data_IF_054093611470
#
_entry.id   IF_054093611470
#
_cell.length_a   1.000
_cell.length_b   1.000
_cell.length_c   1.000
_cell.angle_alpha   90.00
_cell.angle_beta   90.00
_cell.angle_gamma   90.00
#
_symmetry.space_group_name_H-M   'P 1'
#
loop_
_entity.id
_entity.type
_entity.pdbx_description
1 polymer ?
#
# COMPACT_ATOMS: atom_id res chain seq x y z
N UNK A 1 5.34 -81.36 18.34
CA UNK A 1 3.64 -80.93 18.96
C UNK A 1 3.38 -79.41 18.61
N UNK A 2 2.62 -79.32 18.06
CA UNK A 2 2.12 -77.93 17.27
C UNK A 2 1.03 -77.37 18.07
N UNK A 3 1.34 -75.95 18.50
CA UNK A 3 -0.07 -75.45 18.63
C UNK A 3 0.28 -73.62 18.18
N UNK A 4 -1.43 -74.01 17.06
CA UNK A 4 -1.20 -72.92 16.47
C UNK A 4 -2.08 -72.19 17.29
N UNK A 5 -1.63 -70.67 17.43
CA UNK A 5 -2.34 -69.54 17.97
C UNK A 5 -2.86 -68.91 16.94
N UNK A 6 -4.04 -68.47 17.24
CA UNK A 6 -4.94 -67.86 16.00
C UNK A 6 -4.72 -66.13 16.28
N UNK A 7 -4.85 -65.59 15.14
CA UNK A 7 -5.21 -63.90 15.03
C UNK A 7 -6.17 -63.22 15.59
N UNK A 8 -7.11 -62.52 16.14
CA UNK A 8 -8.04 -62.41 16.13
C UNK A 8 -7.45 -60.51 15.99
N UNK A 9 -8.41 -60.61 14.49
CA UNK A 9 -8.23 -59.15 13.98
C UNK A 9 -9.16 -58.18 14.79
N UNK A 10 -8.85 -57.52 15.20
CA UNK A 10 -10.14 -56.36 15.93
C UNK A 10 -10.32 -55.47 14.80
N UNK A 11 -11.22 -55.59 14.09
CA UNK A 11 -11.34 -54.06 12.85
C UNK A 11 -12.15 -53.14 14.15
N UNK A 12 -11.22 -52.13 14.42
CA UNK A 12 -11.92 -50.84 14.67
C UNK A 12 -12.59 -50.15 13.70
N UNK A 13 -13.91 -49.93 14.12
CA UNK A 13 -14.65 -49.00 13.28
C UNK A 13 -14.57 -47.70 14.00
N UNK A 14 -13.81 -47.26 12.28
CA UNK A 14 -13.85 -45.91 12.24
C UNK A 14 -15.20 -45.17 12.33
N UNK A 15 -15.78 -44.27 13.53
CA UNK A 15 -17.01 -43.48 13.17
C UNK A 15 -17.32 -42.47 11.76
N UNK A 16 -18.03 -42.77 11.32
CA UNK A 16 -18.67 -41.87 10.26
C UNK A 16 -18.37 -40.82 10.55
N UNK A 17 -17.93 -40.09 9.85
CA UNK A 17 -18.05 -38.08 10.40
C UNK A 17 -18.66 -37.96 9.09
N UNK A 18 -20.01 -37.48 9.03
CA UNK A 18 -20.93 -37.15 8.35
C UNK A 18 -20.52 -35.79 7.43
N UNK A 19 -20.86 -36.46 6.14
CA UNK A 19 -20.57 -35.26 5.13
C UNK A 19 -20.88 -33.95 5.23
N UNK A 20 -21.72 -33.85 6.26
CA UNK A 20 -21.95 -32.10 6.44
C UNK A 20 -21.17 -31.90 7.09
N UNK A 21 -19.84 -32.32 8.12
CA UNK A 21 -19.03 -31.45 9.69
C UNK A 21 -17.93 -31.22 8.02
N UNK A 22 -17.46 -31.81 7.33
CA UNK A 22 -17.03 -31.90 6.36
C UNK A 22 -16.68 -30.89 5.02
N UNK A 23 -18.21 -30.64 4.46
CA UNK A 23 -18.58 -29.27 4.06
C UNK A 23 -18.65 -28.09 4.70
N UNK A 24 -18.84 -28.11 6.72
CA UNK A 24 -18.91 -26.82 7.20
C UNK A 24 -17.78 -26.79 6.84
N UNK A 25 -16.78 -27.37 7.12
CA UNK A 25 -15.27 -27.07 7.47
C UNK A 25 -14.79 -26.58 6.21
N UNK A 26 -14.65 -26.82 5.50
CA UNK A 26 -14.92 -26.07 3.86
C UNK A 26 -15.12 -25.30 3.54
N UNK A 27 -16.33 -25.12 3.92
CA UNK A 27 -16.75 -23.54 3.37
C UNK A 27 -16.60 -22.57 4.15
N UNK A 28 -16.38 -22.63 5.54
CA UNK A 28 -16.03 -21.78 6.19
C UNK A 28 -13.95 -21.45 5.96
N UNK A 29 -13.28 -22.41 5.67
CA UNK A 29 -11.72 -22.21 5.21
C UNK A 29 -12.15 -21.24 4.26
N UNK A 30 -12.78 -22.06 2.79
CA UNK A 30 -12.99 -20.79 1.51
C UNK A 30 -13.22 -19.54 2.22
N UNK A 31 -14.02 -19.00 2.87
CA UNK A 31 -14.55 -17.69 3.29
C UNK A 31 -13.02 -17.13 3.59
N UNK A 32 -12.69 -17.95 4.51
CA UNK A 32 -11.39 -17.35 5.35
C UNK A 32 -10.30 -16.77 4.32
N UNK A 33 -10.11 -17.36 3.52
CA UNK A 33 -9.34 -17.77 2.06
C UNK A 33 -9.60 -16.51 1.66
N UNK A 34 -10.91 -16.54 0.80
CA UNK A 34 -11.68 -15.75 0.18
C UNK A 34 -11.31 -14.23 0.50
N UNK A 35 -11.31 -13.55 1.82
CA UNK A 35 -11.56 -12.59 2.78
C UNK A 35 -9.96 -11.95 2.28
N UNK A 36 -9.17 -12.62 2.93
CA UNK A 36 -7.56 -12.68 2.94
C UNK A 36 -7.15 -12.06 1.95
N UNK A 37 -7.56 -12.60 0.19
CA UNK A 37 -7.04 -12.39 -0.97
C UNK A 37 -7.48 -10.93 -1.41
N UNK A 38 -8.96 -10.83 -0.78
CA UNK A 38 -9.58 -9.20 -1.53
C UNK A 38 -9.01 -8.19 -1.11
N UNK A 39 -8.51 -8.45 0.56
CA UNK A 39 -7.48 -7.17 1.33
C UNK A 39 -6.62 -7.30 0.86
N UNK A 40 -5.80 -8.70 0.41
CA UNK A 40 -3.87 -8.05 -0.04
C UNK A 40 -4.15 -7.72 -1.49
N UNK A 41 -4.81 -8.07 -2.27
CA UNK A 41 -5.16 -7.60 -3.75
C UNK A 41 -5.32 -6.10 -3.44
N UNK A 42 -6.18 -5.38 -3.17
CA UNK A 42 -6.51 -4.21 -2.82
C UNK A 42 -5.34 -3.29 -2.26
N UNK A 43 -4.41 -3.77 -1.39
CA UNK A 43 -3.17 -3.19 -0.99
C UNK A 43 -2.19 -3.17 -1.66
N UNK A 44 -2.41 -4.63 -2.71
CA UNK A 44 -1.31 -4.66 -4.02
C UNK A 44 -1.47 -3.65 -5.08
N UNK A 45 -2.78 -3.41 -5.02
CA UNK A 45 -3.43 -2.53 -6.65
C UNK A 45 -3.15 -0.98 -5.77
N UNK A 46 -3.36 -0.72 -4.64
CA UNK A 46 -3.00 0.61 -4.35
C UNK A 46 -1.23 1.01 -3.85
N UNK A 47 -0.55 0.07 -4.20
CA UNK A 47 0.57 0.12 -4.25
C UNK A 47 1.26 0.12 -5.57
N UNK A 48 0.93 -0.68 -6.62
CA UNK A 48 0.93 -0.61 -8.14
C UNK A 48 0.36 1.30 -8.48
N UNK A 49 -1.12 1.65 -7.98
CA UNK A 49 -1.47 2.95 -8.57
C UNK A 49 -0.47 3.98 -8.22
N UNK A 50 0.54 4.09 -6.96
CA UNK A 50 1.51 5.06 -6.80
C UNK A 50 2.29 5.46 -7.38
N UNK A 51 2.43 4.06 -8.38
CA UNK A 51 3.81 3.92 -8.78
C UNK A 51 4.20 4.11 -10.21
N UNK A 52 2.52 3.88 -11.19
CA UNK A 52 3.32 4.07 -12.44
C UNK A 52 2.09 5.22 -13.29
N UNK A 53 1.36 5.91 -13.13
CA UNK A 53 0.41 6.63 -13.95
C UNK A 53 -0.43 7.41 -12.60
N UNK A 54 -0.54 9.19 -13.32
CA UNK A 54 -1.71 9.66 -13.08
C UNK A 54 -3.16 9.16 -13.48
N UNK A 55 -4.02 9.15 -12.61
CA UNK A 55 -5.15 8.87 -13.12
C UNK A 55 -5.92 9.95 -13.45
N UNK A 56 -6.57 9.41 -14.90
CA UNK A 56 -7.42 10.33 -15.97
C UNK A 56 -8.31 11.84 -15.08
N UNK A 57 -8.65 10.97 -14.07
CA UNK A 57 -9.93 12.51 -13.56
C UNK A 57 -8.75 13.25 -12.30
N UNK A 58 -7.18 12.79 -12.13
CA UNK A 58 -6.80 13.78 -11.58
C UNK A 58 -5.90 14.22 -12.06
N UNK A 59 -5.75 16.15 -11.27
CA UNK A 59 -5.30 16.76 -11.84
C UNK A 59 -3.38 16.40 -11.71
N UNK A 60 -2.78 17.05 -12.45
CA UNK A 60 -1.47 16.70 -12.59
C UNK A 60 -0.93 17.67 -11.63
N UNK A 61 0.06 17.34 -10.91
CA UNK A 61 1.21 18.57 -10.28
C UNK A 61 2.60 17.82 -10.42
N UNK A 62 3.01 18.56 -11.09
CA UNK A 62 4.95 18.36 -11.22
C UNK A 62 5.50 18.66 -10.45
N UNK A 63 6.32 17.71 -9.68
CA UNK A 63 7.22 18.03 -8.51
C UNK A 63 8.43 17.68 -8.82
N UNK A 64 9.72 18.78 -8.62
CA UNK A 64 11.20 18.07 -8.51
C UNK A 64 11.68 18.11 -7.06
N UNK A 65 11.87 17.01 -6.75
CA UNK A 65 12.79 16.78 -5.68
C UNK A 65 14.14 16.53 -5.93
N UNK A 66 15.55 17.47 -5.28
CA UNK A 66 16.56 17.49 -4.98
C UNK A 66 17.13 17.88 -3.98
N UNK A 67 17.87 16.71 -3.38
CA UNK A 67 18.90 16.69 -2.55
C UNK A 67 18.29 17.45 -1.25
N UNK A 68 16.87 17.75 -0.96
CA UNK A 68 16.26 17.94 0.16
C UNK A 68 15.73 18.93 -0.12
N UNK A 69 15.66 19.60 -0.94
CA UNK A 69 14.15 20.65 -1.98
C UNK A 69 13.34 20.17 -2.37
N UNK A 70 11.99 20.65 -2.41
CA UNK A 70 10.78 20.52 -2.71
C UNK A 70 10.91 21.75 -3.70
N UNK A 71 10.46 21.46 -5.31
CA UNK A 71 10.29 22.76 -6.51
C UNK A 71 8.74 22.25 -7.11
N UNK A 72 7.60 22.88 -6.49
CA UNK A 72 6.38 22.61 -7.02
C UNK A 72 5.37 24.02 -7.13
N UNK A 73 4.21 23.81 -7.31
CA UNK A 73 3.29 25.32 -7.29
C UNK A 73 3.04 24.97 -5.85
N UNK A 74 3.00 26.00 -5.21
CA UNK A 74 2.40 26.35 -3.84
C UNK A 74 0.49 26.26 -4.06
N UNK A 75 0.20 27.07 -4.78
CA UNK A 75 -1.26 27.13 -4.84
C UNK A 75 -1.83 26.20 -5.55
N UNK A 76 -2.88 25.27 -5.15
CA UNK A 76 -3.80 24.57 -5.48
C UNK A 76 -5.11 24.48 -5.61
N UNK A 77 -5.66 23.86 -6.62
CA UNK A 77 -7.16 24.07 -6.45
C UNK A 77 -7.55 22.54 -5.46
N UNK A 78 -8.71 22.47 -4.85
CA UNK A 78 -8.92 21.35 -4.18
C UNK A 78 -9.60 20.00 -5.29
N UNK A 79 -9.65 18.81 -4.99
CA UNK A 79 -9.88 17.71 -6.01
C UNK A 79 -8.76 16.93 -5.72
N UNK A 80 -9.12 15.45 -6.71
CA UNK A 80 -7.71 14.92 -6.77
C UNK A 80 -6.47 14.99 -7.66
N UNK A 81 -5.69 14.88 -6.81
CA UNK A 81 -4.67 15.77 -7.59
C UNK A 81 -3.52 13.68 -7.19
N UNK A 82 -2.45 14.56 -8.39
CA UNK A 82 -1.64 13.44 -8.97
C UNK A 82 -0.22 14.35 -8.98
N UNK A 83 0.38 14.16 -7.90
CA UNK A 83 1.89 14.19 -7.78
C UNK A 83 2.54 13.88 -8.65
N UNK A 84 3.14 14.14 -9.38
CA UNK A 84 4.09 13.63 -10.22
C UNK A 84 5.66 13.95 -9.85
N UNK A 85 6.24 12.96 -8.96
CA UNK A 85 7.43 13.38 -8.24
C UNK A 85 8.61 12.88 -9.31
N UNK A 86 9.88 13.89 -9.52
CA UNK A 86 10.96 13.33 -10.30
C UNK A 86 12.00 13.61 -9.24
N UNK A 87 12.97 12.76 -8.91
CA UNK A 87 13.79 13.02 -7.75
C UNK A 87 15.15 12.96 -8.98
N UNK A 88 15.55 14.40 -8.75
CA UNK A 88 16.67 15.00 -9.55
C UNK A 88 18.14 15.05 -8.88
N UNK A 89 17.81 14.41 -7.64
CA UNK A 89 19.22 14.69 -6.58
C UNK A 89 19.84 13.45 -6.56
N UNK A 90 20.82 13.29 -5.63
CA UNK A 90 21.74 12.27 -5.78
C UNK A 90 21.48 10.86 -5.23
N UNK A 91 20.82 11.37 -4.00
CA UNK A 91 20.20 10.36 -2.91
C UNK A 91 18.98 9.95 -3.28
N UNK A 92 18.36 8.75 -2.95
CA UNK A 92 16.83 8.54 -2.24
C UNK A 92 16.05 9.40 -1.11
N UNK A 93 14.89 10.13 -1.99
CA UNK A 93 14.15 10.85 -1.33
C UNK A 93 12.80 11.07 -1.30
N UNK A 94 12.11 10.88 0.02
CA UNK A 94 10.67 10.56 -0.17
C UNK A 94 10.33 11.99 -0.49
N UNK A 95 9.10 12.14 -0.79
CA UNK A 95 8.07 12.95 -0.77
C UNK A 95 6.63 12.85 0.15
N UNK A 96 6.31 13.77 1.01
CA UNK A 96 5.73 13.71 2.04
C UNK A 96 4.58 14.71 2.11
N UNK A 97 3.89 14.80 2.23
CA UNK A 97 2.32 15.91 2.42
C UNK A 97 1.70 15.20 3.81
N UNK A 98 1.80 16.49 4.36
CA UNK A 98 0.96 16.33 5.83
C UNK A 98 -0.51 17.61 6.28
N UNK A 99 -1.33 17.33 6.97
CA UNK A 99 -2.16 18.28 6.54
C UNK A 99 -3.72 17.65 6.53
N UNK A 100 -4.86 18.27 6.49
CA UNK A 100 -5.90 18.14 6.11
C UNK A 100 -6.70 17.02 6.34
N UNK A 101 -6.50 16.76 7.76
CA UNK A 101 -6.36 14.79 7.92
C UNK A 101 -5.72 13.87 6.75
N UNK A 102 -4.66 13.96 6.17
CA UNK A 102 -4.08 13.49 5.60
C UNK A 102 -2.36 13.36 6.18
N UNK A 103 -2.01 12.39 5.70
CA UNK A 103 -0.58 12.16 5.72
C UNK A 103 0.13 10.95 4.92
N UNK A 104 0.76 11.54 3.58
CA UNK A 104 0.63 10.64 2.83
C UNK A 104 2.22 10.67 2.17
N UNK A 105 2.79 9.75 1.75
CA UNK A 105 4.28 9.89 1.15
C UNK A 105 4.38 7.96 0.54
N UNK A 106 5.45 7.92 -0.42
CA UNK A 106 5.59 6.77 -1.14
C UNK A 106 5.63 6.23 0.30
N UNK A 107 5.91 4.63 -0.24
CA UNK A 107 6.43 3.49 0.42
C UNK A 107 7.65 3.24 0.07
N UNK A 108 8.08 3.58 -1.35
CA UNK A 108 8.74 3.15 -2.03
C UNK A 108 9.10 4.32 -2.69
N UNK A 109 10.38 5.52 -2.09
CA UNK A 109 11.10 6.35 -2.06
C UNK A 109 11.56 6.31 -4.07
N UNK A 110 11.07 7.84 -4.46
CA UNK A 110 11.90 7.28 -5.72
C UNK A 110 13.79 7.59 -5.54
N UNK A 111 14.18 6.35 -6.40
CA UNK A 111 15.96 6.93 -6.48
C UNK A 111 16.13 8.32 -7.38
N UNK A 112 17.51 8.39 -7.42
CA UNK A 112 17.89 9.05 -8.63
C UNK A 112 17.36 9.18 -9.62
N UNK A 113 17.16 9.57 -10.36
CA UNK A 113 16.42 9.88 -11.47
C UNK A 113 15.00 9.33 -11.75
N UNK A 114 14.47 8.84 -11.13
CA UNK A 114 13.15 8.10 -10.88
C UNK A 114 12.21 8.58 -11.06
N UNK A 115 10.82 8.69 -11.14
CA UNK A 115 9.86 9.35 -11.08
C UNK A 115 8.64 8.49 -10.93
N UNK A 116 7.71 8.96 -9.35
CA UNK A 116 7.06 8.06 -9.34
C UNK A 116 5.45 9.16 -9.32
N UNK A 117 4.24 8.61 -8.98
CA UNK A 117 3.10 9.59 -8.99
C UNK A 117 2.78 9.09 -7.57
N UNK A 118 1.91 9.72 -6.51
CA UNK A 118 1.68 9.91 -5.30
C UNK A 118 -0.29 10.80 -5.52
N UNK A 119 -1.09 9.95 -4.99
CA UNK A 119 -2.00 10.45 -5.43
C UNK A 119 -2.93 10.96 -3.98
N UNK A 120 -3.53 12.07 -4.03
CA UNK A 120 -4.14 13.12 -2.87
C UNK A 120 -5.44 13.45 -3.38
N UNK A 121 -6.20 13.47 -2.40
CA UNK A 121 -7.49 14.20 -2.65
C UNK A 121 -7.07 15.80 -1.36
N UNK A 122 -7.14 16.71 -2.26
CA UNK A 122 -7.18 18.16 -1.43
C UNK A 122 -8.47 18.63 -1.05
N UNK A 123 -8.27 19.15 -0.04
CA UNK A 123 -9.63 19.71 0.58
C UNK A 123 -9.22 21.47 0.33
N UNK A 124 -10.74 21.83 0.11
CA UNK A 124 -10.56 23.45 -0.23
C UNK A 124 -10.39 24.31 1.05
N UNK A 125 -9.63 25.17 1.22
CA UNK A 125 -9.05 25.96 2.49
C UNK A 125 -8.58 25.26 3.11
N UNK A 126 -7.94 23.87 3.44
CA UNK A 126 -7.16 23.23 4.12
C UNK A 126 -5.35 24.02 3.76
N UNK A 127 -4.94 23.54 5.07
CA UNK A 127 -3.15 23.90 4.70
C UNK A 127 -2.81 22.14 4.80
N UNK A 128 -1.66 22.24 3.88
CA UNK A 128 -0.65 21.40 3.77
C UNK A 128 0.68 21.53 4.20
N UNK A 129 1.16 20.70 4.42
CA UNK A 129 2.80 21.00 4.51
C UNK A 129 3.64 19.98 3.89
N UNK A 130 4.23 20.23 2.86
CA UNK A 130 5.24 19.51 2.08
C UNK A 130 6.49 19.14 2.75
N UNK A 131 7.56 18.01 2.82
CA UNK A 131 8.84 17.61 3.29
C UNK A 131 9.05 16.58 2.21
N UNK A 132 10.66 17.25 2.17
CA UNK A 132 11.43 16.27 1.50
C UNK A 132 12.17 15.43 2.68
N UNK A 133 12.05 13.95 2.68
CA UNK A 133 13.02 12.97 3.29
C UNK A 133 13.78 12.60 3.29
N UNK A 134 15.16 12.89 3.22
CA UNK A 134 16.39 11.64 2.13
C UNK A 134 16.55 10.74 3.29
N UNK A 135 16.56 9.54 2.28
CA UNK A 135 16.35 8.21 3.41
C UNK A 135 17.60 8.03 4.39
N UNK A 136 18.77 8.44 3.77
CA UNK A 136 19.97 7.82 4.51
C UNK A 136 19.70 8.05 5.58
N UNK A 137 19.16 9.34 6.05
CA UNK A 137 19.75 10.07 7.07
C UNK A 137 18.16 10.45 7.85
N UNK A 138 17.35 10.14 7.30
CA UNK A 138 16.11 10.02 7.81
C UNK A 138 15.55 11.51 8.12
N UNK A 139 16.72 12.81 7.78
CA UNK A 139 15.69 14.18 8.23
C UNK A 139 15.27 14.27 7.53
N UNK A 140 14.01 15.26 7.57
CA UNK A 140 13.04 15.92 6.96
C UNK A 140 13.78 17.23 6.74
N UNK A 141 13.19 17.60 5.28
CA UNK A 141 14.10 19.39 4.77
C UNK A 141 13.25 19.34 4.45
N UNK A 142 13.32 20.45 4.34
CA UNK A 142 13.10 22.13 4.16
C UNK A 142 11.16 21.81 3.53
N UNK A 143 10.58 22.48 4.90
CA UNK A 143 8.96 22.86 5.01
C UNK A 143 8.75 23.60 3.84
N UNK A 144 7.96 23.03 3.00
CA UNK A 144 7.00 23.90 1.93
C UNK A 144 5.77 24.02 2.38
N UNK A 145 4.97 25.11 2.78
CA UNK A 145 3.03 25.08 2.41
C UNK A 145 2.75 25.56 1.80
N UNK A 146 1.72 24.42 1.20
CA UNK A 146 0.99 24.46 0.21
C UNK A 146 -0.82 25.01 0.73
N UNK A 147 -1.32 26.22 0.15
CA UNK A 147 -2.29 26.45 -0.07
C UNK A 147 -3.68 25.84 -0.83
N UNK A 148 -4.41 25.59 -0.69
CA UNK A 148 -5.96 25.06 -1.66
C UNK A 148 -7.03 25.77 -1.56
N UNK A 149 -7.19 26.94 -2.36
CA UNK A 149 -8.20 27.29 -2.47
C UNK A 149 -9.62 27.11 -3.57
#
# INVERSE_FOLDING_TARGET
MMIVAGLVSVAAAQPLETAENVAKTTAEKTKEAAHTVAHGVKKAANKVEDALTPDADARRVDVTVNDGTVNMSSDLEPGKTAFVVKNEGKTTSNFEITGGNIDRKFVTPPGPGETKVLHVTLKRGAHYTIYSTNTDDGKRTKKMTLNVR
#
